data_IF_900676491950
#
_entry.id   IF_900676491950
#
_cell.length_a   1.000
_cell.length_b   1.000
_cell.length_c   1.000
_cell.angle_alpha   90.00
_cell.angle_beta   90.00
_cell.angle_gamma   90.00
#
_symmetry.space_group_name_H-M   'P 1'
#
loop_
_entity.id
_entity.type
_entity.pdbx_description
1 polymer ?
#
# COMPACT_ATOMS: atom_id res chain seq x y z
N UNK A 1 18.87 -32.30 0.76
CA UNK A 1 17.50 -31.97 0.22
C UNK A 1 16.62 -32.03 1.17
N UNK A 2 15.98 -30.87 1.91
CA UNK A 2 14.66 -30.30 2.90
C UNK A 2 13.99 -29.13 2.32
N UNK A 3 12.57 -29.57 2.18
CA UNK A 3 11.90 -28.72 1.55
C UNK A 3 11.31 -27.80 2.79
N UNK A 4 11.60 -26.52 2.78
CA UNK A 4 11.21 -25.41 3.09
C UNK A 4 10.08 -25.33 3.10
N UNK A 5 9.18 -26.15 4.25
CA UNK A 5 7.74 -25.53 4.62
C UNK A 5 7.73 -24.06 5.20
N UNK A 6 6.84 -23.56 4.05
CA UNK A 6 6.23 -22.32 4.18
C UNK A 6 4.96 -22.41 4.90
N UNK A 7 5.36 -22.34 6.03
CA UNK A 7 4.23 -22.40 7.09
C UNK A 7 3.09 -20.94 6.94
N UNK A 8 1.95 -21.06 5.76
CA UNK A 8 1.37 -20.12 5.38
C UNK A 8 0.45 -20.05 6.72
N UNK A 9 0.77 -19.15 7.64
CA UNK A 9 -0.19 -18.80 8.69
C UNK A 9 -1.28 -18.15 7.71
N UNK A 10 -2.72 -18.65 7.48
CA UNK A 10 -4.12 -18.24 6.83
C UNK A 10 -4.49 -16.41 7.76
N UNK A 11 -4.05 -15.62 7.36
CA UNK A 11 -4.41 -14.63 7.80
C UNK A 11 -6.00 -14.97 7.39
N UNK A 12 -7.11 -14.49 8.65
CA UNK A 12 -8.22 -14.20 8.11
C UNK A 12 -8.80 -13.77 7.29
N UNK A 13 -10.12 -13.54 5.84
CA UNK A 13 -10.36 -12.90 4.49
C UNK A 13 -10.44 -11.71 5.56
N UNK A 14 -9.89 -10.78 4.40
CA UNK A 14 -10.04 -8.99 4.72
C UNK A 14 -11.59 -8.78 4.54
N UNK A 15 -12.09 -7.62 5.58
CA UNK A 15 -13.77 -7.11 5.36
C UNK A 15 -13.67 -7.03 3.68
N UNK A 16 -14.86 -6.84 3.30
CA UNK A 16 -15.23 -5.81 2.09
C UNK A 16 -14.62 -4.57 1.90
N UNK A 17 -14.69 -3.72 2.84
CA UNK A 17 -14.04 -2.43 3.11
C UNK A 17 -12.47 -2.73 2.51
N UNK A 18 -11.60 -3.57 3.61
CA UNK A 18 -10.44 -3.74 3.54
C UNK A 18 -9.85 -4.40 2.01
N UNK A 19 -10.78 -4.61 1.14
CA UNK A 19 -10.55 -5.71 0.25
C UNK A 19 -10.80 -4.74 -1.39
N UNK A 20 -11.99 -3.74 -1.01
CA UNK A 20 -12.28 -2.67 -1.83
C UNK A 20 -11.41 -1.34 -2.13
N UNK A 21 -10.82 -1.00 -0.66
CA UNK A 21 -9.86 -0.76 -0.89
C UNK A 21 -8.49 -0.63 -1.33
N UNK A 22 -8.14 -2.15 -1.29
CA UNK A 22 -7.10 -2.40 -2.03
C UNK A 22 -6.25 -1.71 -2.98
N UNK A 23 -5.38 -1.41 -3.07
CA UNK A 23 -4.85 -0.83 -3.99
C UNK A 23 -3.41 -1.69 -4.89
N UNK A 24 -3.67 -2.11 -5.85
CA UNK A 24 -2.48 -3.30 -6.87
C UNK A 24 -1.48 -2.78 -6.72
N UNK A 25 -0.63 -2.72 -6.25
CA UNK A 25 0.83 -2.98 -5.73
C UNK A 25 1.97 -3.53 -5.81
N UNK A 26 3.03 -3.31 -6.93
CA UNK A 26 4.49 -4.14 -6.96
C UNK A 26 5.83 -3.09 -6.17
N UNK A 27 6.07 -3.93 -5.13
CA UNK A 27 7.26 -3.49 -4.64
C UNK A 27 8.52 -3.95 -4.76
N UNK A 28 9.31 -2.74 -5.53
CA UNK A 28 10.82 -3.04 -6.10
C UNK A 28 11.91 -2.32 -5.34
N UNK A 29 13.18 -2.75 -5.39
CA UNK A 29 14.21 -2.08 -4.23
C UNK A 29 14.44 -0.84 -4.54
N UNK A 30 14.02 -0.23 -5.45
CA UNK A 30 14.20 1.59 -6.04
C UNK A 30 13.08 2.14 -6.26
N UNK A 31 11.79 1.69 -6.17
CA UNK A 31 10.71 2.13 -6.78
C UNK A 31 9.36 0.83 -6.01
N UNK A 32 8.23 1.89 -6.17
CA UNK A 32 7.11 0.89 -6.17
C UNK A 32 5.89 0.98 -7.16
N UNK A 33 5.49 0.59 -7.68
CA UNK A 33 4.48 1.01 -8.74
C UNK A 33 3.52 0.60 -8.32
N UNK A 34 1.68 1.29 -8.77
CA UNK A 34 0.84 1.02 -8.41
C UNK A 34 -0.11 1.49 -9.74
N UNK A 35 -1.15 0.04 -9.72
CA UNK A 35 -1.72 -0.40 -10.88
C UNK A 35 -3.29 0.34 -10.26
N UNK A 36 -3.79 1.06 -10.81
CA UNK A 36 -5.55 1.58 -10.96
C UNK A 36 -6.43 1.34 -11.77
N UNK A 37 -7.46 1.42 -11.97
CA UNK A 37 -8.56 1.87 -13.25
C UNK A 37 -9.05 2.95 -12.94
N UNK A 38 -9.01 3.52 -13.50
CA UNK A 38 -10.26 5.03 -13.64
C UNK A 38 -11.02 4.74 -14.65
N UNK A 39 -12.61 5.69 -13.83
CA UNK A 39 -13.74 5.50 -15.25
C UNK A 39 -13.29 6.85 -16.10
N UNK A 40 -13.42 6.59 -17.43
CA UNK A 40 -12.69 6.79 -18.61
C UNK A 40 -14.12 8.47 -18.81
N UNK A 41 -13.88 9.22 -19.20
CA UNK A 41 -14.89 10.30 -19.75
C UNK A 41 -15.72 9.54 -20.60
N UNK A 42 -15.33 8.79 -21.32
CA UNK A 42 -16.76 8.56 -22.58
C UNK A 42 -17.25 7.14 -21.96
N UNK A 43 -18.48 6.76 -22.48
CA UNK A 43 -19.08 6.15 -22.63
C UNK A 43 -18.95 4.90 -23.36
N UNK A 44 -17.44 4.70 -23.79
CA UNK A 44 -17.12 3.70 -24.69
C UNK A 44 -15.46 3.70 -23.98
N UNK A 45 -15.12 4.33 -23.00
CA UNK A 45 -13.83 4.01 -22.25
C UNK A 45 -14.30 3.58 -20.84
N UNK A 46 -14.62 2.50 -20.59
CA UNK A 46 -15.33 2.18 -19.33
C UNK A 46 -14.57 2.39 -18.45
N UNK A 47 -13.11 1.18 -18.14
CA UNK A 47 -11.87 1.51 -17.60
C UNK A 47 -10.54 1.82 -18.25
N UNK A 48 -9.89 2.93 -17.63
CA UNK A 48 -8.38 3.16 -18.39
C UNK A 48 -7.39 2.96 -16.96
N UNK A 49 -6.72 2.13 -17.28
CA UNK A 49 -5.58 1.39 -16.43
C UNK A 49 -4.37 2.61 -16.75
N UNK A 50 -4.14 2.90 -15.48
CA UNK A 50 -2.97 3.67 -14.96
C UNK A 50 -2.24 3.29 -14.24
N UNK A 51 -1.25 3.48 -14.25
CA UNK A 51 0.61 3.02 -13.70
C UNK A 51 0.81 4.09 -13.12
N UNK A 52 1.19 4.21 -11.62
CA UNK A 52 2.54 5.18 -11.32
C UNK A 52 3.57 4.07 -10.80
N UNK A 53 4.39 5.29 -10.90
CA UNK A 53 5.86 4.55 -10.33
C UNK A 53 6.02 5.61 -9.67
N UNK A 54 6.80 5.39 -8.21
CA UNK A 54 6.90 6.00 -7.09
C UNK A 54 8.78 5.93 -6.97
N UNK A 55 9.27 6.60 -7.07
CA UNK A 55 10.91 6.68 -6.71
C UNK A 55 11.08 6.74 -5.11
N UNK A 56 11.90 5.58 -4.82
CA UNK A 56 12.50 5.95 -2.89
C UNK A 56 13.85 6.28 -3.14
N UNK A 57 13.28 7.44 -2.61
CA UNK A 57 14.28 8.68 -2.24
C UNK A 57 15.32 8.53 -1.28
N UNK A 58 14.98 9.02 -0.19
CA UNK A 58 15.29 8.54 1.38
C UNK A 58 14.53 8.58 2.68
N UNK A 59 15.22 8.13 3.67
CA UNK A 59 14.51 7.92 4.78
C UNK A 59 14.21 9.28 5.80
N UNK A 60 13.10 9.49 5.70
CA UNK A 60 12.28 10.89 6.64
C UNK A 60 12.26 10.89 8.16
N UNK A 61 12.32 9.54 8.27
CA UNK A 61 11.92 9.34 9.90
C UNK A 61 11.96 8.04 10.30
N UNK A 62 12.25 7.57 11.74
CA UNK A 62 11.79 6.20 12.11
C UNK A 62 11.44 6.68 13.45
N UNK A 63 10.49 5.94 13.83
CA UNK A 63 10.20 5.14 15.26
C UNK A 63 9.99 3.72 16.00
N UNK A 64 9.16 3.78 17.05
CA UNK A 64 9.36 2.61 17.42
C UNK A 64 7.97 1.59 16.73
N UNK A 65 7.11 1.97 16.16
CA UNK A 65 6.14 1.34 14.58
C UNK A 65 6.83 0.92 13.55
N UNK A 66 8.21 1.65 13.27
CA UNK A 66 8.90 1.77 11.93
C UNK A 66 9.55 2.72 11.46
N UNK A 67 9.36 2.77 9.87
CA UNK A 67 10.02 4.18 9.33
C UNK A 67 8.98 4.89 8.35
N UNK A 68 9.59 6.18 7.97
CA UNK A 68 9.05 6.59 6.96
C UNK A 68 10.19 7.22 6.45
N UNK A 69 9.81 6.78 4.37
CA UNK A 69 10.54 6.93 3.51
C UNK A 69 9.95 8.24 2.39
N UNK A 70 10.39 9.21 1.88
CA UNK A 70 10.14 9.72 1.08
C UNK A 70 10.38 9.54 -0.25
N UNK A 71 8.81 9.38 -0.97
CA UNK A 71 8.74 8.96 -2.42
C UNK A 71 8.77 9.96 -3.11
N UNK A 72 9.43 9.74 -4.43
CA UNK A 72 8.66 10.87 -5.93
C UNK A 72 7.85 10.10 -6.87
N UNK A 73 6.70 10.60 -7.40
CA UNK A 73 6.82 10.09 -8.56
C UNK A 73 7.18 10.53 -9.78
N UNK A 74 7.62 9.63 -10.85
CA UNK A 74 8.38 9.22 -11.47
C UNK A 74 7.07 9.82 -12.77
N UNK A 75 7.28 10.70 -13.24
CA UNK A 75 6.41 11.14 -14.57
C UNK A 75 7.30 11.81 -15.32
N UNK A 76 6.36 11.77 -16.81
CA UNK A 76 7.31 12.86 -17.79
C UNK A 76 7.16 13.89 -17.82
N UNK A 77 5.92 14.91 -16.69
CA UNK A 77 5.17 15.88 -16.59
C UNK A 77 5.81 16.74 -15.46
N UNK A 78 6.03 17.93 -15.99
CA UNK A 78 6.26 19.01 -15.60
C UNK A 78 6.30 19.02 -14.32
N UNK A 79 5.06 18.22 -13.36
CA UNK A 79 4.87 18.55 -12.18
C UNK A 79 5.49 17.41 -11.05
N UNK A 80 6.45 17.69 -10.32
CA UNK A 80 7.00 17.05 -9.37
C UNK A 80 6.12 16.59 -8.41
N UNK A 81 5.85 15.32 -7.79
CA UNK A 81 5.10 15.12 -6.83
C UNK A 81 6.10 14.10 -5.54
N UNK A 82 5.76 14.47 -4.58
CA UNK A 82 6.70 13.78 -3.30
C UNK A 82 4.98 13.36 -2.15
N UNK A 83 5.68 11.94 -1.62
CA UNK A 83 4.79 11.28 -0.33
C UNK A 83 5.84 11.20 0.46
N UNK A 84 5.10 10.35 1.53
CA UNK A 84 5.97 10.52 2.99
C UNK A 84 5.16 9.03 2.58
N UNK A 85 5.92 7.68 2.79
CA UNK A 85 5.21 6.18 2.96
C UNK A 85 6.13 5.98 4.21
N UNK A 86 4.86 5.46 5.16
CA UNK A 86 4.76 4.45 6.41
C UNK A 86 5.14 3.44 6.31
N UNK A 87 5.98 2.65 6.34
CA UNK A 87 6.52 1.66 7.02
C UNK A 87 6.31 0.78 8.40
N UNK A 88 5.36 -0.13 8.16
CA UNK A 88 4.56 -0.60 9.84
C UNK A 88 5.47 -1.95 9.88
N UNK A 89 6.04 -1.95 10.68
CA UNK A 89 6.66 -3.43 11.20
C UNK A 89 5.55 -4.71 11.47
N UNK A 90 5.38 -5.62 11.22
CA UNK A 90 4.45 -6.66 11.77
C UNK A 90 5.28 -7.10 12.47
N UNK A 91 4.92 -7.14 14.04
CA UNK A 91 5.39 -7.90 14.83
C UNK A 91 5.15 -9.25 15.49
N UNK A 92 6.40 -9.57 15.12
CA UNK A 92 5.79 -11.46 15.18
C UNK A 92 5.68 -11.93 16.55
N UNK A 93 5.89 -10.85 17.91
CA UNK A 93 6.22 -11.69 19.44
C UNK A 93 5.03 -11.51 19.79
N UNK A 94 4.62 -12.26 20.54
CA UNK A 94 3.17 -12.92 20.96
C UNK A 94 2.29 -12.32 21.88
N UNK A 95 2.97 -11.20 22.18
CA UNK A 95 2.30 -10.98 23.89
C UNK A 95 1.09 -9.16 23.22
N UNK A 96 0.81 -9.47 22.18
CA UNK A 96 -0.65 -9.34 21.57
C UNK A 96 -0.88 -9.44 20.16
N UNK A 97 -1.61 -10.18 20.03
CA UNK A 97 -1.64 -10.36 18.62
C UNK A 97 -2.67 -9.06 17.93
N UNK A 98 -1.79 -8.20 17.31
CA UNK A 98 -2.30 -7.07 16.80
C UNK A 98 -3.66 -7.96 15.71
N UNK A 99 -4.49 -7.16 15.89
CA UNK A 99 -5.63 -7.55 15.08
C UNK A 99 -5.09 -6.77 13.35
N UNK A 100 -4.84 -7.09 12.78
CA UNK A 100 -4.19 -6.30 11.80
C UNK A 100 -5.45 -5.68 10.52
N UNK A 101 -6.54 -6.99 10.48
CA UNK A 101 -7.75 -6.72 9.82
C UNK A 101 -8.61 -5.64 10.34
N UNK A 102 -8.37 -5.02 11.98
CA UNK A 102 -9.61 -4.06 12.40
C UNK A 102 -8.36 -2.68 12.61
N UNK A 103 -7.29 -2.71 12.49
CA UNK A 103 -6.18 -1.67 12.24
C UNK A 103 -6.46 -0.97 10.64
N UNK A 104 -6.63 -2.02 10.05
CA UNK A 104 -6.50 -1.67 8.25
C UNK A 104 -8.29 -1.19 7.70
N UNK A 105 -9.24 -1.85 8.14
CA UNK A 105 -10.56 -1.39 8.46
C UNK A 105 -10.37 0.07 9.21
N UNK A 106 -9.76 0.28 10.13
CA UNK A 106 -9.88 1.58 10.44
C UNK A 106 -9.82 2.73 9.67
N UNK A 107 -8.08 2.58 9.14
CA UNK A 107 -7.56 2.98 7.93
C UNK A 107 -8.52 3.15 6.66
N UNK A 108 -9.10 2.59 6.30
CA UNK A 108 -10.32 2.61 5.46
C UNK A 108 -11.55 3.48 5.68
N UNK A 109 -11.78 2.99 6.84
CA UNK A 109 -13.23 3.96 7.57
C UNK A 109 -12.69 5.45 7.44
N UNK A 110 -11.67 6.07 7.87
CA UNK A 110 -11.33 6.71 8.25
C UNK A 110 -10.26 7.64 6.57
N UNK A 111 -9.99 7.38 5.78
CA UNK A 111 -9.28 7.80 4.64
C UNK A 111 -10.05 8.62 3.36
N UNK A 112 -11.75 8.33 3.33
CA UNK A 112 -12.10 9.12 2.62
C UNK A 112 -12.55 10.45 3.29
N UNK A 113 -12.80 11.52 2.43
CA UNK A 113 -13.02 13.14 2.63
C UNK A 113 -14.17 13.14 3.13
N UNK A 114 -14.26 13.65 4.66
CA UNK A 114 -15.65 14.44 5.18
C UNK A 114 -16.19 14.79 4.02
N UNK A 115 -17.64 13.97 3.80
CA UNK A 115 -18.56 14.76 2.89
C UNK A 115 -19.43 15.80 3.59
#
# INVERSE_FOLDING_TARGET
NFPCRADRGTMPPASDLVRDSKLETTFCKEYTQHVYHVSGANLRQRKIRKEERWEKCRTIGSGSFGSVQLERLITDSSEEKYRAVKKIKKSTQQSSAIDYNRELEAIAKFSHEKA
#
